data_IF_982528381891
#
_entry.id   IF_982528381891
#
_cell.length_a   1.000
_cell.length_b   1.000
_cell.length_c   1.000
_cell.angle_alpha   90.00
_cell.angle_beta   90.00
_cell.angle_gamma   90.00
#
_symmetry.space_group_name_H-M   'P 1'
#
loop_
_entity.id
_entity.type
_entity.pdbx_description
1 polymer ?
#
# COMPACT_ATOMS: atom_id res chain seq x y z
N UNK A 1 -41.49 13.29 30.68
CA UNK A 1 -40.53 13.65 30.57
C UNK A 1 -39.42 11.84 30.75
N UNK A 2 -39.61 11.18 31.53
CA UNK A 2 -38.85 10.35 31.39
C UNK A 2 -39.56 9.10 30.77
N UNK A 3 -41.03 8.89 30.65
CA UNK A 3 -41.60 7.99 30.02
C UNK A 3 -41.33 7.88 28.14
N UNK A 4 -40.86 9.65 27.69
CA UNK A 4 -40.31 9.59 26.43
C UNK A 4 -39.29 9.14 25.68
N UNK A 5 -38.47 9.44 26.60
CA UNK A 5 -37.01 8.59 26.86
C UNK A 5 -37.06 7.67 26.80
N UNK A 6 -37.79 6.84 27.40
CA UNK A 6 -37.77 4.79 27.58
C UNK A 6 -38.12 4.49 26.34
N UNK A 7 -39.51 5.49 25.79
CA UNK A 7 -40.25 4.82 24.74
C UNK A 7 -38.84 5.54 23.06
N UNK A 8 -38.33 6.65 23.53
CA UNK A 8 -37.13 6.76 22.20
C UNK A 8 -36.35 5.67 21.94
N UNK A 9 -36.00 5.42 23.26
CA UNK A 9 -34.40 4.73 23.74
C UNK A 9 -34.79 3.25 23.31
N UNK A 10 -36.06 2.45 23.21
CA UNK A 10 -36.13 0.92 22.88
C UNK A 10 -36.55 0.57 21.55
N UNK A 11 -35.98 1.53 20.55
CA UNK A 11 -35.66 0.59 19.29
C UNK A 11 -34.05 1.32 18.78
N UNK A 12 -33.49 0.92 20.32
CA UNK A 12 -31.47 1.61 19.37
C UNK A 12 -31.23 0.21 19.81
N UNK A 13 -31.34 -0.08 21.18
CA UNK A 13 -30.84 -1.37 21.28
C UNK A 13 -30.65 -2.44 20.90
N UNK A 14 -30.24 -3.37 20.34
CA UNK A 14 -29.69 -4.53 19.79
C UNK A 14 -29.60 -5.56 20.44
N UNK A 15 -30.37 -6.75 20.97
CA UNK A 15 -30.49 -7.22 21.98
C UNK A 15 -29.20 -8.39 21.68
N UNK A 16 -28.08 -8.52 22.20
CA UNK A 16 -26.86 -8.60 22.16
C UNK A 16 -25.90 -7.90 21.67
N UNK A 17 -25.84 -6.89 21.50
CA UNK A 17 -24.88 -6.01 20.76
C UNK A 17 -24.80 -4.61 21.36
N UNK A 18 -25.17 -4.50 22.92
CA UNK A 18 -24.76 -3.77 24.27
C UNK A 18 -23.60 -3.28 24.16
N UNK A 19 -22.47 -3.98 23.46
CA UNK A 19 -21.25 -3.29 23.30
C UNK A 19 -20.75 -2.93 22.22
N UNK A 20 -21.33 -2.97 21.28
CA UNK A 20 -21.29 -2.84 19.40
C UNK A 20 -21.37 -3.86 18.59
N UNK A 21 -21.98 -4.04 17.21
CA UNK A 21 -22.31 -5.16 16.40
C UNK A 21 -20.29 -5.45 15.34
N UNK A 22 -19.32 -4.83 16.37
CA UNK A 22 -18.53 -4.74 15.17
C UNK A 22 -18.25 -6.87 15.31
N UNK A 23 -17.50 -7.14 14.38
CA UNK A 23 -17.51 -8.66 14.03
C UNK A 23 -16.13 -8.83 13.18
N UNK A 24 -15.42 -9.73 13.38
CA UNK A 24 -14.74 -9.99 12.35
C UNK A 24 -15.06 -10.74 10.96
N UNK A 25 -14.80 -9.67 9.64
CA UNK A 25 -15.10 -10.06 8.69
C UNK A 25 -14.14 -11.58 8.21
N UNK A 26 -15.16 -12.58 7.40
CA UNK A 26 -14.33 -13.32 6.40
C UNK A 26 -13.19 -12.54 5.26
N UNK A 27 -12.45 -13.78 4.81
CA UNK A 27 -11.57 -13.24 3.79
C UNK A 27 -12.70 -12.63 1.96
N UNK A 28 -13.56 -13.74 2.29
CA UNK A 28 -14.56 -13.60 1.30
C UNK A 28 -15.05 -12.73 1.20
N UNK A 29 -15.76 -12.12 2.43
CA UNK A 29 -16.51 -10.58 2.61
C UNK A 29 -16.08 -9.84 2.67
N UNK A 30 -14.42 -9.25 2.88
CA UNK A 30 -13.55 -8.78 2.57
C UNK A 30 -13.29 -8.08 1.05
N UNK A 31 -13.42 -9.40 0.68
CA UNK A 31 -12.37 -9.29 -0.85
C UNK A 31 -14.12 -9.16 -1.82
N UNK A 32 -15.05 -9.48 -1.45
CA UNK A 32 -16.56 -8.83 -1.83
C UNK A 32 -16.41 -7.30 -2.18
N UNK A 33 -16.21 -6.67 -1.04
CA UNK A 33 -16.18 -5.07 -1.32
C UNK A 33 -15.09 -4.36 -1.49
N UNK A 34 -13.91 -4.82 -1.43
CA UNK A 34 -12.66 -3.90 -1.94
C UNK A 34 -12.08 -4.28 -3.20
N UNK A 35 -11.82 -6.04 -3.19
CA UNK A 35 -11.58 -6.23 -4.79
C UNK A 35 -12.10 -5.83 -5.81
N UNK A 36 -10.71 -5.41 -6.54
CA UNK A 36 -11.02 -4.61 -8.16
C UNK A 36 -10.64 -5.43 -9.17
N UNK A 37 -9.97 -4.80 -10.59
CA UNK A 37 -9.33 -5.64 -11.55
C UNK A 37 -7.87 -5.37 -10.94
N UNK A 38 -7.62 -4.54 -10.34
CA UNK A 38 -6.21 -4.26 -10.00
C UNK A 38 -5.87 -4.03 -8.62
N UNK A 39 -5.02 -4.68 -7.95
CA UNK A 39 -4.89 -4.72 -6.68
C UNK A 39 -4.00 -4.66 -6.13
N UNK A 40 -3.96 -4.37 -4.41
CA UNK A 40 -3.08 -4.28 -3.63
C UNK A 40 -2.98 -5.35 -2.88
N UNK A 41 -1.76 -6.04 -2.82
CA UNK A 41 -1.75 -7.80 -2.05
C UNK A 41 -1.74 -7.94 -0.42
N UNK A 42 -2.55 -8.06 0.35
CA UNK A 42 -2.62 -7.68 1.68
C UNK A 42 -2.31 -8.70 2.39
N UNK A 43 -3.00 -9.55 2.10
CA UNK A 43 -2.10 -11.74 2.42
C UNK A 43 -2.67 -12.48 1.71
N UNK A 44 -2.71 -13.28 1.67
CA UNK A 44 -2.42 -14.51 1.14
C UNK A 44 -4.05 -14.56 0.60
N UNK A 45 -4.97 -13.97 1.47
CA UNK A 45 -6.85 -13.98 0.74
C UNK A 45 -7.00 -13.20 0.68
N UNK A 46 -6.46 -11.87 1.27
CA UNK A 46 -7.47 -10.75 1.42
C UNK A 46 -5.97 -9.58 0.29
N UNK A 47 -7.23 -8.86 -0.57
CA UNK A 47 -6.94 -7.92 -1.48
C UNK A 47 -7.20 -6.45 -1.37
N UNK A 48 -7.00 -5.54 -1.64
CA UNK A 48 -7.33 -4.15 -2.08
C UNK A 48 -7.23 -3.39 -3.04
N UNK A 49 -8.34 -2.88 -3.52
CA UNK A 49 -8.30 -2.31 -5.12
C UNK A 49 -7.49 -0.99 -5.16
N UNK A 50 -6.98 -1.11 -6.02
CA UNK A 50 -6.04 0.13 -5.94
C UNK A 50 -6.87 1.67 -6.19
N UNK A 51 -8.08 1.41 -6.98
CA UNK A 51 -8.90 2.77 -7.01
C UNK A 51 -9.73 3.04 -5.67
N UNK A 52 -9.01 3.97 -5.03
CA UNK A 52 -9.72 4.66 -3.84
C UNK A 52 -10.91 5.36 -4.27
N UNK A 53 -11.41 6.16 -5.10
CA UNK A 53 -12.10 6.89 -5.12
C UNK A 53 -13.91 5.30 -4.91
N UNK A 54 -13.57 4.25 -5.10
CA UNK A 54 -14.50 3.28 -5.25
C UNK A 54 -14.81 3.15 -3.33
N UNK A 55 -14.16 2.64 -2.61
CA UNK A 55 -13.87 2.51 -1.55
C UNK A 55 -13.34 2.59 -0.84
N UNK A 56 -13.30 4.04 -1.19
CA UNK A 56 -13.11 5.13 0.09
C UNK A 56 -11.80 4.89 1.74
N UNK A 57 -10.71 4.21 0.66
CA UNK A 57 -10.30 3.68 2.08
C UNK A 57 -8.57 3.93 1.34
N UNK A 58 -7.56 4.45 2.25
CA UNK A 58 -5.79 4.56 2.22
C UNK A 58 -5.43 3.53 1.86
N UNK A 59 -4.56 3.49 0.82
CA UNK A 59 -3.58 2.72 0.22
C UNK A 59 -2.31 2.54 0.67
N UNK A 60 -1.92 3.15 2.12
CA UNK A 60 -1.04 3.45 3.20
C UNK A 60 -1.30 2.00 4.04
N UNK A 61 -0.01 1.23 4.00
CA UNK A 61 -0.08 -0.02 4.35
C UNK A 61 1.00 -0.66 5.27
N UNK A 62 0.68 -0.93 6.83
CA UNK A 62 1.66 -0.83 8.00
C UNK A 62 2.49 -1.99 8.51
N UNK A 63 3.33 -2.83 7.90
CA UNK A 63 4.00 -4.15 7.97
C UNK A 63 4.73 -4.54 9.06
N UNK A 64 4.48 -4.72 10.17
CA UNK A 64 5.00 -5.25 11.25
C UNK A 64 5.30 -6.55 11.20
N UNK A 65 6.71 -6.68 11.93
CA UNK A 65 7.24 -7.84 11.85
C UNK A 65 8.46 -8.23 12.41
N UNK A 66 9.24 -8.92 13.06
CA UNK A 66 10.77 -9.35 13.18
C UNK A 66 11.62 -9.57 12.36
N UNK A 67 12.93 -9.65 12.56
CA UNK A 67 13.92 -10.15 11.23
C UNK A 67 13.45 -11.51 11.17
N UNK A 68 13.37 -12.13 9.38
CA UNK A 68 12.80 -13.04 9.43
C UNK A 68 11.24 -13.67 9.10
N UNK A 69 10.69 -13.00 9.43
CA UNK A 69 9.11 -13.01 9.52
C UNK A 69 8.78 -12.71 7.63
N UNK A 70 9.50 -12.78 7.26
CA UNK A 70 8.88 -12.97 5.80
C UNK A 70 8.31 -11.51 5.35
N UNK A 71 8.61 -10.51 5.65
CA UNK A 71 7.93 -9.48 4.99
C UNK A 71 8.20 -8.87 3.80
N UNK A 72 9.53 -9.13 3.11
CA UNK A 72 9.92 -8.81 2.03
C UNK A 72 8.95 -9.89 0.95
N UNK A 73 9.58 -11.34 1.18
CA UNK A 73 8.92 -12.11 0.49
C UNK A 73 7.47 -12.77 0.26
N UNK A 74 6.83 -11.91 1.27
CA UNK A 74 5.09 -12.29 1.61
C UNK A 74 4.80 -11.35 1.10
N UNK A 75 5.26 -10.04 1.58
CA UNK A 75 4.29 -8.84 0.97
C UNK A 75 5.07 -7.49 0.05
N UNK A 76 6.43 -7.51 0.07
CA UNK A 76 6.52 -6.38 -0.87
C UNK A 76 6.97 -6.95 -2.47
N UNK A 77 7.92 -8.34 -2.33
CA UNK A 77 7.48 -9.11 -3.68
C UNK A 77 6.63 -9.48 -4.31
N UNK A 78 5.39 -10.18 -3.67
CA UNK A 78 3.97 -10.01 -4.69
C UNK A 78 3.61 -9.21 -5.19
N UNK A 79 3.59 -7.83 -4.22
CA UNK A 79 3.01 -6.26 -5.03
C UNK A 79 3.96 -5.94 -5.97
N UNK A 80 4.74 -5.98 -5.67
CA UNK A 80 5.85 -5.97 -7.17
C UNK A 80 5.73 -6.74 -8.56
N UNK A 81 5.38 -7.70 -7.86
CA UNK A 81 5.18 -8.55 -9.36
C UNK A 81 3.72 -9.10 -9.94
N UNK A 82 2.92 -8.13 -9.16
CA UNK A 82 1.76 -7.42 -9.86
C UNK A 82 1.72 -6.95 -11.33
N UNK A 83 2.98 -5.83 -10.98
CA UNK A 83 3.38 -5.00 -12.25
C UNK A 83 2.16 -4.09 -12.66
N UNK A 84 1.29 -3.47 -12.07
CA UNK A 84 0.27 -2.74 -11.92
C UNK A 84 0.29 -1.40 -11.31
N UNK A 85 1.56 -0.83 -11.24
CA UNK A 85 1.82 0.71 -11.03
C UNK A 85 3.13 0.95 -11.11
N UNK A 86 3.32 1.91 -10.73
CA UNK A 86 5.03 2.61 -10.91
C UNK A 86 5.23 2.39 -8.91
N UNK A 87 6.78 2.15 -9.22
CA UNK A 87 6.97 1.70 -7.79
C UNK A 87 8.28 2.21 -7.46
N UNK A 88 8.16 2.97 -6.59
CA UNK A 88 9.77 3.33 -5.83
C UNK A 88 10.21 2.57 -4.22
N UNK A 89 11.40 2.00 -4.45
CA UNK A 89 11.46 1.25 -3.76
C UNK A 89 12.90 0.95 -2.75
N UNK A 90 13.40 1.11 -1.83
CA UNK A 90 14.20 1.27 -0.71
C UNK A 90 14.46 -0.28 -0.70
N UNK A 91 15.81 -0.51 -0.95
CA UNK A 91 16.43 -2.05 -1.32
C UNK A 91 17.87 -1.95 -0.56
N UNK A 92 18.04 -1.77 0.74
CA UNK A 92 19.33 -1.72 1.09
C UNK A 92 20.43 -2.96 0.60
N UNK A 93 19.88 -4.05 0.70
CA UNK A 93 20.44 -5.39 0.30
C UNK A 93 20.20 -6.00 -0.84
N UNK A 94 20.05 -4.78 -2.15
CA UNK A 94 19.15 -5.39 -3.50
C UNK A 94 18.74 -6.75 -4.12
N UNK A 95 18.08 -7.29 -2.70
CA UNK A 95 17.11 -8.40 -3.22
C UNK A 95 16.14 -8.23 -3.41
N UNK A 96 15.57 -7.07 -3.34
CA UNK A 96 14.23 -6.81 -4.16
C UNK A 96 14.15 -6.74 -6.04
N UNK A 97 15.04 -5.81 -6.24
CA UNK A 97 15.90 -5.92 -7.82
C UNK A 97 16.07 -7.33 -7.91
N UNK A 98 17.48 -7.58 -7.14
CA UNK A 98 17.83 -9.20 -8.04
C UNK A 98 16.38 -9.85 -8.46
N UNK A 99 15.79 -10.08 -7.52
CA UNK A 99 14.46 -10.82 -7.33
C UNK A 99 12.84 -10.75 -8.30
N UNK A 100 13.29 -9.66 -8.98
CA UNK A 100 12.13 -8.43 -9.36
C UNK A 100 12.38 -7.73 -10.78
N UNK A 101 13.27 -7.33 -10.83
CA UNK A 101 13.94 -6.78 -11.87
C UNK A 101 13.88 -7.10 -13.14
N UNK A 102 14.27 -8.68 -13.42
CA UNK A 102 14.12 -9.24 -14.93
C UNK A 102 12.73 -9.40 -14.92
N UNK A 103 11.59 -9.53 -14.51
CA UNK A 103 10.29 -9.84 -14.61
C UNK A 103 10.00 -8.45 -15.10
N UNK A 104 10.27 -7.06 -13.63
CA UNK A 104 9.42 -6.00 -14.44
C UNK A 104 9.91 -5.06 -15.98
N UNK A 105 11.26 -5.72 -16.28
CA UNK A 105 11.75 -5.25 -17.51
C UNK A 105 10.86 -6.21 -18.27
N UNK A 106 10.82 -7.51 -18.39
CA UNK A 106 9.84 -8.02 -19.71
C UNK A 106 8.60 -7.50 -19.15
N UNK A 107 8.35 -6.97 -18.48
CA UNK A 107 6.55 -6.48 -18.37
C UNK A 107 7.09 -4.57 -18.45
N UNK A 108 7.98 -4.29 -19.50
CA UNK A 108 7.95 -2.65 -20.13
C UNK A 108 8.44 -1.58 -19.21
N UNK A 109 9.05 -2.51 -17.72
CA UNK A 109 8.96 -1.11 -16.81
C UNK A 109 10.69 -0.11 -17.08
N UNK A 110 11.05 0.48 -17.67
CA UNK A 110 12.03 1.05 -16.96
C UNK A 110 12.57 1.09 -15.46
N UNK A 111 13.76 0.22 -15.68
CA UNK A 111 14.09 0.56 -13.77
C UNK A 111 15.36 1.62 -14.07
N UNK A 112 15.42 2.54 -12.80
CA UNK A 112 16.38 3.33 -12.34
C UNK A 112 17.00 2.92 -10.94
N UNK A 113 18.20 2.76 -10.99
CA UNK A 113 19.00 2.41 -9.80
C UNK A 113 20.00 3.44 -8.84
N UNK A 114 19.28 4.10 -7.93
CA UNK A 114 20.19 4.87 -7.10
C UNK A 114 21.18 4.03 -6.29
N UNK A 115 22.29 3.50 -6.53
CA UNK A 115 23.14 3.33 -5.61
C UNK A 115 24.33 3.73 -4.76
N UNK A 116 24.07 4.05 -3.82
CA UNK A 116 24.25 5.59 -2.66
C UNK A 116 26.23 4.25 -2.11
N UNK A 117 25.51 3.31 -2.26
CA UNK A 117 26.98 1.51 -1.37
C UNK A 117 27.92 2.07 -2.38
N UNK A 118 27.94 1.91 -3.60
CA UNK A 118 29.00 1.67 -5.22
C UNK A 118 28.23 2.43 -6.30
N UNK A 119 28.62 3.87 -6.33
CA UNK A 119 28.17 4.79 -7.31
C UNK A 119 28.37 4.54 -8.43
N UNK A 120 29.72 3.48 -8.90
CA UNK A 120 29.75 3.35 -10.17
C UNK A 120 29.22 2.42 -10.85
N UNK A 121 27.87 2.17 -10.28
CA UNK A 121 27.24 1.03 -10.63
C UNK A 121 25.06 1.89 -10.20
N UNK A 122 25.70 3.26 -10.01
CA UNK A 122 24.07 4.11 -10.06
C UNK A 122 23.91 4.38 -11.41
N UNK A 123 22.41 4.42 -11.58
CA UNK A 123 22.03 5.47 -12.34
C UNK A 123 22.43 7.19 -12.23
N UNK A 124 22.74 7.41 -12.70
CA UNK A 124 22.93 9.15 -12.71
C UNK A 124 22.03 10.05 -12.72
N UNK A 125 21.38 10.97 -11.83
CA UNK A 125 20.20 11.78 -11.27
C UNK A 125 20.70 13.31 -11.20
N UNK A 126 20.03 14.38 -12.11
CA UNK A 126 20.62 15.53 -12.17
C UNK A 126 18.88 16.46 -12.08
N UNK A 127 18.98 16.73 -10.90
CA UNK A 127 17.83 17.15 -10.25
C UNK A 127 17.50 18.57 -10.96
N UNK A 128 18.73 19.37 -11.44
CA UNK A 128 18.40 20.51 -12.50
C UNK A 128 17.38 20.40 -13.72
N UNK A 129 17.53 19.36 -14.01
CA UNK A 129 16.84 19.10 -15.21
C UNK A 129 15.32 18.87 -15.57
N UNK A 130 14.71 19.29 -14.10
CA UNK A 130 13.39 19.88 -13.33
C UNK A 130 12.90 20.66 -12.72
N UNK A 131 13.96 21.92 -12.87
CA UNK A 131 13.75 22.80 -12.67
C UNK A 131 13.43 23.93 -13.58
N UNK A 132 11.74 24.26 -13.17
CA UNK A 132 10.91 24.75 -14.04
C UNK A 132 10.88 25.99 -14.35
N UNK A 133 10.94 26.60 -12.76
CA UNK A 133 10.54 28.16 -11.96
C UNK A 133 11.60 28.53 -10.38
N UNK A 134 11.65 29.66 -10.29
CA UNK A 134 12.64 30.05 -9.11
C UNK A 134 11.99 29.53 -7.74
N UNK A 135 10.73 28.87 -7.89
CA UNK A 135 9.92 28.23 -6.36
C UNK A 135 10.84 26.47 -6.59
N UNK A 136 11.00 25.62 -7.99
CA UNK A 136 11.27 24.92 -7.80
C UNK A 136 13.11 24.79 -7.64
N UNK A 137 13.96 25.85 -7.77
CA UNK A 137 15.19 25.79 -7.16
C UNK A 137 15.12 26.05 -5.76
N UNK A 138 14.48 26.56 -5.21
CA UNK A 138 14.44 26.79 -3.84
C UNK A 138 13.69 25.68 -2.62
N UNK A 139 12.69 24.74 -3.50
CA UNK A 139 12.83 23.24 -3.11
C UNK A 139 14.04 22.74 -3.17
N UNK A 140 14.82 22.53 -3.64
CA UNK A 140 16.27 21.75 -4.32
C UNK A 140 17.35 22.24 -3.36
N UNK A 141 17.26 23.33 -2.62
CA UNK A 141 18.70 23.69 -1.42
C UNK A 141 17.53 23.57 -0.18
N UNK A 142 16.30 23.59 -0.02
CA UNK A 142 15.76 23.13 1.17
C UNK A 142 15.54 21.78 1.24
#
# INVERSE_FOLDING_TARGET
MALCLYYADRGRTREGEEHGSAAWASPRQVNAMFRQKQNKILTKHVCLGLDTHRHRRSLNVLVIGGSGAAKTRGYVKPNILEANTNYVITDPKMEVLTATGGYLKSKGYEIRVLNLVNLSESDGYNPFCYLRDEKDALKLVN
#
